data_IF_168130044903
#
_entry.id   IF_168130044903
#
_cell.length_a   1.000
_cell.length_b   1.000
_cell.length_c   1.000
_cell.angle_alpha   90.00
_cell.angle_beta   90.00
_cell.angle_gamma   90.00
#
_symmetry.space_group_name_H-M   'P 1'
#
loop_
_entity.id
_entity.type
_entity.pdbx_description
1 polymer ?
#
# COMPACT_ATOMS: atom_id res chain seq x y z
N UNK A 1 -11.33 11.80 0.80
CA UNK A 1 -10.97 11.43 -0.48
C UNK A 1 -10.61 9.84 -0.51
N UNK A 2 -11.16 8.96 -0.32
CA UNK A 2 -10.31 7.67 -0.54
C UNK A 2 -9.64 7.01 -2.01
N UNK A 3 -8.15 6.93 -1.49
CA UNK A 3 -7.38 6.72 -3.14
C UNK A 3 -6.73 5.80 -2.52
N UNK A 4 -6.82 4.76 -3.76
CA UNK A 4 -6.67 3.11 -3.84
C UNK A 4 -5.66 3.04 -5.09
N UNK A 5 -4.89 2.18 -5.30
CA UNK A 5 -3.81 1.88 -6.17
C UNK A 5 -3.37 0.75 -5.86
N UNK A 6 -2.39 0.38 -7.16
CA UNK A 6 -1.53 -0.98 -6.61
C UNK A 6 0.08 -0.66 -7.04
N UNK A 7 0.92 -0.74 -7.13
CA UNK A 7 2.27 -1.09 -7.34
C UNK A 7 3.51 -1.80 -7.62
N UNK A 8 3.41 -1.53 -9.02
CA UNK A 8 4.21 -2.99 -9.10
C UNK A 8 5.82 -2.62 -8.91
N UNK A 9 6.16 -2.75 -8.18
CA UNK A 9 7.78 -2.57 -7.89
C UNK A 9 8.45 -3.38 -8.30
N UNK A 10 9.02 -2.46 -9.64
CA UNK A 10 10.24 -3.11 -10.41
C UNK A 10 10.97 -2.43 -9.59
N UNK A 11 11.97 -3.84 -8.74
CA UNK A 11 13.10 -3.81 -8.08
C UNK A 11 14.26 -4.18 -9.28
N UNK A 12 15.19 -3.44 -9.70
CA UNK A 12 16.17 -4.01 -10.43
C UNK A 12 16.92 -4.72 -9.53
N UNK A 13 17.38 -6.07 -10.23
CA UNK A 13 18.57 -7.23 -9.69
C UNK A 13 18.46 -8.10 -8.75
N UNK A 14 17.07 -8.74 -8.28
CA UNK A 14 17.03 -9.58 -7.50
C UNK A 14 15.52 -10.66 -8.25
N UNK A 15 15.99 -11.95 -8.60
CA UNK A 15 14.83 -12.70 -9.11
C UNK A 15 14.05 -12.89 -8.04
N UNK A 16 13.34 -12.28 -7.15
CA UNK A 16 11.97 -12.48 -6.90
C UNK A 16 11.42 -10.96 -6.90
N UNK A 17 10.47 -11.55 -7.63
CA UNK A 17 9.54 -10.38 -8.20
C UNK A 17 8.62 -9.94 -6.56
N UNK A 18 8.46 -8.93 -6.18
CA UNK A 18 7.80 -8.43 -5.05
C UNK A 18 6.68 -7.77 -5.76
N UNK A 19 5.70 -8.63 -6.80
CA UNK A 19 4.73 -7.97 -7.35
C UNK A 19 3.65 -7.79 -6.31
N UNK A 20 2.85 -6.85 -6.31
CA UNK A 20 1.62 -6.42 -5.46
C UNK A 20 1.59 -5.91 -3.91
N UNK A 21 2.22 -4.62 -4.10
CA UNK A 21 1.76 -3.62 -3.08
C UNK A 21 0.78 -3.21 -3.43
N UNK A 22 -0.21 -3.40 -2.85
CA UNK A 22 -1.27 -2.61 -2.59
C UNK A 22 -1.48 -1.52 -1.81
N UNK A 23 -2.21 -0.31 -1.89
CA UNK A 23 -2.33 1.15 -0.91
C UNK A 23 -3.83 1.28 -1.26
N UNK A 24 -4.31 1.35 -0.19
CA UNK A 24 -6.08 1.69 0.35
C UNK A 24 -6.16 2.73 1.34
N UNK A 25 -6.44 4.24 1.86
CA UNK A 25 -6.30 4.72 2.68
C UNK A 25 -7.67 5.81 2.31
N UNK A 26 -7.85 6.50 3.41
CA UNK A 26 -9.05 7.53 3.64
C UNK A 26 -8.54 8.98 3.14
N UNK A 27 -7.25 8.78 3.39
CA UNK A 27 -6.09 10.42 3.31
C UNK A 27 -5.07 10.35 3.65
N UNK A 28 -4.47 11.15 4.13
CA UNK A 28 -2.97 11.26 4.29
C UNK A 28 -3.26 11.96 6.20
N UNK A 29 -2.14 11.35 6.89
CA UNK A 29 -2.32 11.35 8.55
C UNK A 29 -3.07 10.56 8.64
N UNK A 30 -3.00 10.83 10.50
CA UNK A 30 -3.12 9.18 10.91
C UNK A 30 -4.74 8.77 10.82
N UNK A 31 -5.51 10.08 10.74
CA UNK A 31 -6.91 9.89 10.68
C UNK A 31 -7.14 9.19 9.17
N UNK A 32 -6.20 8.74 8.31
CA UNK A 32 -7.02 8.59 7.13
C UNK A 32 -6.34 7.11 6.55
N UNK A 33 -5.82 6.71 8.08
CA UNK A 33 -5.43 5.20 7.46
C UNK A 33 -6.70 4.20 7.18
N UNK A 34 -5.97 3.13 7.14
CA UNK A 34 -7.40 1.74 7.00
C UNK A 34 -6.63 0.69 7.45
N UNK A 35 -7.66 -0.37 8.03
CA UNK A 35 -7.14 -1.59 8.90
C UNK A 35 -5.74 -2.09 7.96
N UNK A 36 -5.10 -2.75 9.13
CA UNK A 36 -3.60 -3.19 8.31
C UNK A 36 -4.07 -4.83 7.75
N UNK A 37 -4.98 -5.08 7.29
CA UNK A 37 -5.70 -6.54 6.27
C UNK A 37 -5.80 -6.46 5.10
N UNK A 38 -5.96 -7.24 4.50
CA UNK A 38 -6.46 -7.22 3.21
C UNK A 38 -7.60 -7.37 2.64
N UNK A 39 -8.76 -7.27 3.66
CA UNK A 39 -10.14 -7.17 3.72
C UNK A 39 -10.58 -6.69 2.15
N UNK A 40 -10.29 -5.35 2.28
CA UNK A 40 -10.76 -4.26 1.36
C UNK A 40 -9.74 -4.61 0.00
N UNK A 41 -8.98 -5.77 -0.42
CA UNK A 41 -8.28 -5.34 -1.36
C UNK A 41 -9.04 -6.22 -2.77
N UNK A 42 -9.05 -5.65 -3.60
CA UNK A 42 -10.42 -6.15 -4.59
C UNK A 42 -9.09 -6.55 -5.69
N UNK A 43 -9.38 -7.59 -6.52
CA UNK A 43 -8.62 -8.30 -7.66
C UNK A 43 -8.58 -7.30 -8.97
N UNK A 44 -7.96 -7.07 -9.49
CA UNK A 44 -7.71 -6.79 -10.84
C UNK A 44 -6.68 -7.07 -11.51
N UNK A 45 -6.71 -7.54 -13.17
CA UNK A 45 -6.33 -7.92 -14.13
C UNK A 45 -6.07 -9.38 -13.54
N UNK A 46 -4.38 -9.33 -13.78
CA UNK A 46 -3.40 -10.51 -13.17
C UNK A 46 -3.21 -10.56 -11.53
N UNK A 47 -3.60 -9.32 -11.19
CA UNK A 47 -3.02 -9.08 -9.74
C UNK A 47 -4.55 -9.55 -8.55
N UNK A 48 -4.34 -10.84 -8.04
CA UNK A 48 -5.44 -11.16 -7.65
C UNK A 48 -5.07 -11.59 -6.29
N UNK A 49 -3.29 -11.27 -5.73
CA UNK A 49 -3.27 -11.74 -4.49
C UNK A 49 -2.31 -10.56 -3.96
N UNK A 50 -2.45 -9.80 -2.93
CA UNK A 50 -1.50 -9.15 -2.55
C UNK A 50 -0.64 -9.62 -1.57
N UNK A 51 0.67 -9.08 -1.49
CA UNK A 51 2.03 -9.21 -1.03
C UNK A 51 2.08 -8.33 0.10
N UNK A 52 1.58 -7.06 0.08
CA UNK A 52 1.91 -6.02 1.15
C UNK A 52 0.58 -5.07 1.02
N UNK A 53 0.58 -4.57 2.29
CA UNK A 53 -0.34 -3.38 1.71
C UNK A 53 0.07 -2.06 2.49
N UNK A 54 0.05 -1.00 1.80
CA UNK A 54 0.35 0.43 2.85
C UNK A 54 -1.05 1.01 2.92
N UNK A 55 -1.32 1.23 4.15
CA UNK A 55 -2.43 0.99 5.17
C UNK A 55 -2.30 2.41 6.18
N UNK A 56 -0.94 3.72 5.45
CA UNK A 56 -0.89 4.82 5.72
C UNK A 56 -0.22 5.65 4.94
N UNK A 57 -0.49 6.88 5.02
CA UNK A 57 -0.02 7.48 4.50
C UNK A 57 0.62 9.23 4.67
N UNK A 58 1.68 9.55 4.35
CA UNK A 58 1.79 10.95 4.97
C UNK A 58 1.73 11.26 6.86
N UNK A 59 2.56 10.06 7.39
CA UNK A 59 2.87 9.83 8.66
C UNK A 59 3.55 10.71 9.46
N UNK A 60 3.81 11.65 10.18
CA UNK A 60 5.04 11.85 10.54
C UNK A 60 5.28 11.16 11.91
N UNK A 61 6.11 10.38 11.69
CA UNK A 61 6.80 9.25 12.99
C UNK A 61 8.46 10.19 13.18
N UNK A 62 8.45 10.46 14.57
CA UNK A 62 9.75 10.64 15.12
C UNK A 62 10.39 11.89 14.21
N UNK A 63 9.60 12.67 13.64
CA UNK A 63 10.40 13.89 12.30
C UNK A 63 10.32 13.66 11.16
N UNK A 64 9.89 12.09 10.80
CA UNK A 64 10.22 11.45 9.71
C UNK A 64 8.71 11.82 8.93
N UNK A 65 8.54 11.70 7.46
CA UNK A 65 7.06 11.70 6.86
C UNK A 65 7.06 10.42 6.35
N UNK A 66 6.44 9.39 6.48
CA UNK A 66 6.65 7.80 6.26
C UNK A 66 5.41 7.24 5.88
N UNK A 67 5.13 6.33 4.89
CA UNK A 67 4.28 5.56 4.20
C UNK A 67 4.28 4.15 5.47
N UNK A 68 3.30 3.66 5.70
CA UNK A 68 3.13 2.31 6.25
C UNK A 68 2.52 1.08 5.71
#
# INVERSE_FOLDING_TARGET
>A
MSTTGIRSLRVLLSRELCYGEYWNVNGGGPSGETPANFDDFRPFAKFTKPTMKQFGQMESICGVTVNR
#
